data_IF_228651199974
#
_entry.id   IF_228651199974
#
_cell.length_a   1.000
_cell.length_b   1.000
_cell.length_c   1.000
_cell.angle_alpha   90.00
_cell.angle_beta   90.00
_cell.angle_gamma   90.00
#
_symmetry.space_group_name_H-M   'P 1'
#
loop_
_entity.id
_entity.type
_entity.pdbx_description
1 polymer ?
#
# COMPACT_ATOMS: atom_id res chain seq x y z
N UNK A 1 -9.57 20.66 -2.03
CA UNK A 1 -8.55 19.65 -0.86
C UNK A 1 -9.11 18.48 -0.25
N UNK A 2 -8.48 17.72 -0.10
CA UNK A 2 -9.00 16.62 -0.25
C UNK A 2 -9.62 15.93 1.12
N UNK A 3 -10.62 15.54 1.19
CA UNK A 3 -10.92 15.20 2.47
C UNK A 3 -10.88 13.21 3.05
N UNK A 4 -10.14 13.25 2.02
CA UNK A 4 -9.98 11.53 1.76
C UNK A 4 -9.55 11.01 3.39
N UNK A 5 -9.98 10.55 3.89
CA UNK A 5 -9.88 9.78 5.07
C UNK A 5 -8.47 8.10 4.74
N UNK A 6 -7.52 7.94 5.53
CA UNK A 6 -6.97 6.58 5.35
C UNK A 6 -7.66 5.44 5.78
N UNK A 7 -7.68 4.60 5.07
CA UNK A 7 -8.07 3.45 5.38
C UNK A 7 -7.85 2.73 6.64
N UNK A 8 -8.41 2.22 7.15
CA UNK A 8 -8.67 1.28 8.75
C UNK A 8 -7.35 0.55 8.47
N UNK A 9 -6.17 1.08 9.73
CA UNK A 9 -4.79 -0.13 9.22
C UNK A 9 -4.08 1.45 8.99
N UNK A 10 -4.25 2.35 8.18
CA UNK A 10 -3.54 3.09 7.49
C UNK A 10 -3.11 4.15 8.14
N UNK A 11 -2.14 5.23 8.59
CA UNK A 11 -1.79 6.40 8.42
C UNK A 11 -2.09 7.49 7.82
N UNK A 12 -2.31 8.49 8.11
CA UNK A 12 -2.20 10.21 6.68
C UNK A 12 -1.04 10.59 7.20
N UNK A 13 -0.04 11.13 6.03
CA UNK A 13 1.36 11.99 6.76
C UNK A 13 0.96 12.28 5.58
N UNK A 14 0.65 13.73 5.32
CA UNK A 14 0.65 14.69 4.64
C UNK A 14 0.09 14.33 3.59
N UNK A 15 0.88 14.31 1.65
CA UNK A 15 0.40 13.64 1.00
C UNK A 15 0.37 12.30 0.52
N UNK A 16 0.82 11.45 1.85
CA UNK A 16 0.68 10.47 1.36
C UNK A 16 -0.29 9.39 2.91
N UNK A 17 -0.64 7.96 2.47
CA UNK A 17 -0.58 7.09 3.41
C UNK A 17 0.27 6.04 3.56
N UNK A 18 -0.08 5.62 4.95
CA UNK A 18 1.32 4.32 4.84
C UNK A 18 0.95 3.22 5.57
N UNK A 19 1.62 2.34 5.68
CA UNK A 19 1.30 0.94 6.57
C UNK A 19 2.28 -0.15 6.59
N UNK A 20 2.46 -0.62 8.00
CA UNK A 20 3.63 -1.71 7.65
C UNK A 20 3.01 -2.77 7.85
N UNK A 21 3.27 -3.73 6.97
CA UNK A 21 2.77 -4.86 7.07
C UNK A 21 3.69 -6.03 7.65
N UNK A 22 2.84 -6.71 8.14
CA UNK A 22 3.73 -7.54 9.59
C UNK A 22 3.57 -9.16 9.22
N UNK A 23 4.64 -9.75 8.66
CA UNK A 23 3.79 -11.49 8.14
C UNK A 23 4.29 -12.54 9.41
N UNK A 24 4.56 -13.92 8.59
CA UNK A 24 5.16 -15.54 9.61
C UNK A 24 6.74 -14.43 9.40
N UNK A 25 7.33 -14.12 8.25
CA UNK A 25 8.34 -14.78 8.14
C UNK A 25 8.79 -14.12 6.56
N UNK A 26 10.11 -14.14 5.87
CA UNK A 26 10.49 -13.21 4.68
C UNK A 26 9.68 -13.75 3.75
N UNK A 27 9.45 -15.15 3.15
CA UNK A 27 9.07 -15.70 2.69
C UNK A 27 7.57 -15.40 2.39
N UNK A 28 6.67 -15.14 3.29
CA UNK A 28 5.42 -14.88 2.99
C UNK A 28 5.55 -13.06 3.08
N UNK A 29 6.19 -12.54 3.04
CA UNK A 29 6.34 -10.81 2.89
C UNK A 29 6.83 -11.09 1.44
N UNK A 30 7.62 -12.11 0.77
CA UNK A 30 8.17 -11.82 -0.78
C UNK A 30 6.96 -12.50 -1.16
N UNK A 31 5.98 -13.50 -0.86
CA UNK A 31 4.58 -13.66 -1.15
C UNK A 31 3.83 -12.41 -1.61
N UNK A 32 3.80 -11.83 -0.40
CA UNK A 32 2.72 -10.48 -0.73
C UNK A 32 3.24 -9.53 -1.91
N UNK A 33 4.23 -9.18 -1.95
CA UNK A 33 4.83 -8.43 -2.59
C UNK A 33 4.39 -8.66 -4.19
N UNK A 34 5.33 -10.09 -4.25
CA UNK A 34 4.99 -11.01 -5.42
C UNK A 34 3.52 -11.15 -6.38
N UNK A 35 2.95 -10.99 -5.23
CA UNK A 35 1.29 -11.10 -5.70
C UNK A 35 0.74 -9.77 -5.91
N UNK A 36 1.34 -8.98 -5.24
CA UNK A 36 0.61 -7.33 -5.47
C UNK A 36 1.12 -6.94 -6.51
N UNK A 37 1.78 -7.27 -7.22
CA UNK A 37 2.84 -6.89 -8.64
C UNK A 37 1.37 -6.80 -9.90
N UNK A 38 0.71 -7.76 -10.04
CA UNK A 38 -0.35 -7.83 -11.32
C UNK A 38 -1.32 -6.56 -10.94
N UNK A 39 -2.28 -6.45 -9.42
CA UNK A 39 -2.82 -5.58 -9.22
C UNK A 39 -2.58 -4.31 -9.63
N UNK A 40 -0.70 -3.93 -8.83
CA UNK A 40 -0.20 -3.04 -9.11
C UNK A 40 -0.50 -1.86 -10.37
N UNK A 41 0.10 -3.24 -11.14
CA UNK A 41 0.44 -2.68 -12.59
C UNK A 41 -1.22 -2.71 -13.60
N UNK A 42 -2.06 -3.29 -12.90
CA UNK A 42 -3.62 -3.17 -13.37
C UNK A 42 -4.02 -1.62 -13.16
N UNK A 43 -4.21 -1.13 -11.43
CA UNK A 43 -4.73 0.42 -11.41
C UNK A 43 -3.26 1.04 -12.14
N UNK A 44 -2.17 0.43 -12.78
CA UNK A 44 -1.12 1.80 -13.13
C UNK A 44 -0.66 2.56 -11.59
N UNK A 45 -0.81 2.14 -10.97
CA UNK A 45 -0.38 3.04 -9.85
C UNK A 45 0.43 2.69 -8.51
N UNK A 46 1.72 3.11 -8.93
CA UNK A 46 2.67 1.81 -8.28
C UNK A 46 3.32 2.88 -6.53
N UNK A 47 3.43 1.92 -5.48
CA UNK A 47 3.47 1.91 -4.36
C UNK A 47 4.92 2.45 -4.11
N UNK A 48 5.61 3.15 -3.13
CA UNK A 48 6.91 3.73 -2.19
C UNK A 48 6.57 2.67 -1.60
N UNK A 49 7.71 1.22 -1.09
CA UNK A 49 7.48 0.72 0.00
C UNK A 49 8.97 -0.16 0.09
N UNK A 50 9.35 -0.73 1.16
CA UNK A 50 10.72 -0.90 1.83
C UNK A 50 9.94 -2.65 2.66
N UNK A 51 11.05 -3.21 2.17
CA UNK A 51 10.93 -4.60 2.76
C UNK A 51 12.27 -5.02 4.17
N UNK A 52 11.93 -5.39 4.88
CA UNK A 52 12.77 -5.65 5.68
C UNK A 52 12.69 -6.78 6.49
N UNK A 53 13.09 -7.73 5.97
CA UNK A 53 12.82 -9.66 6.89
C UNK A 53 11.05 -9.33 6.88
N UNK A 54 10.37 -9.86 7.68
CA UNK A 54 9.46 -10.01 7.58
C UNK A 54 8.12 -8.73 7.34
N UNK A 55 9.07 -7.51 7.42
CA UNK A 55 7.98 -6.22 7.00
C UNK A 55 8.17 -5.72 5.85
N UNK A 56 6.64 -5.51 5.66
CA UNK A 56 6.98 -4.31 4.11
C UNK A 56 5.99 -3.02 4.41
N UNK A 57 7.17 -1.93 4.41
CA UNK A 57 6.86 -0.87 4.66
C UNK A 57 5.64 -0.34 3.41
N UNK A 58 4.61 0.12 3.50
CA UNK A 58 4.20 0.54 2.27
C UNK A 58 3.10 1.87 2.62
N UNK A 59 3.93 2.98 1.06
CA UNK A 59 3.68 4.49 1.35
C UNK A 59 2.65 4.38 0.04
N UNK A 60 1.71 5.47 -0.40
CA UNK A 60 0.62 5.64 -1.36
C UNK A 60 0.94 6.78 -1.73
N UNK A 61 0.72 7.08 -2.52
CA UNK A 61 0.10 8.58 -2.52
C UNK A 61 0.09 8.99 -4.46
N UNK A 62 -0.55 9.82 -4.56
CA UNK A 62 -0.50 10.14 -6.47
C UNK A 62 0.22 11.46 -6.52
N UNK A 63 1.45 11.39 -7.03
CA UNK A 63 2.64 12.27 -7.33
C UNK A 63 1.78 12.71 -8.43
N UNK A 64 0.72 12.62 -9.18
CA UNK A 64 0.77 13.39 -10.51
C UNK A 64 -0.24 14.44 -9.93
N UNK A 65 -1.22 14.93 -8.76
CA UNK A 65 -1.58 15.59 -8.14
C UNK A 65 -0.58 16.09 -6.66
N UNK A 66 -0.53 15.56 -6.17
CA UNK A 66 0.36 15.71 -5.06
C UNK A 66 -0.83 15.63 -4.02
N UNK A 67 -1.60 14.21 -4.04
CA UNK A 67 -1.88 14.16 -2.94
C UNK A 67 -3.00 12.85 -2.96
N UNK A 68 -3.57 12.09 -1.54
CA UNK A 68 -3.77 11.00 -1.86
C UNK A 68 -5.62 10.90 -2.44
N UNK A 69 -5.45 10.33 -2.93
CA UNK A 69 -6.87 10.34 -4.33
C UNK A 69 -7.51 8.63 -3.83
N UNK A 70 -8.35 9.11 -4.42
CA UNK A 70 -9.29 7.53 -4.88
C UNK A 70 -8.17 6.30 -5.35
N UNK A 71 -7.39 6.43 -6.10
CA UNK A 71 -6.58 5.66 -6.65
C UNK A 71 -5.65 4.73 -5.37
N UNK A 72 -4.79 5.56 -4.41
CA UNK A 72 -4.54 5.04 -3.05
C UNK A 72 -5.46 3.91 -2.53
N UNK A 73 -6.63 5.06 -2.39
CA UNK A 73 -7.71 4.18 -1.89
C UNK A 73 -8.31 2.57 -1.87
N UNK A 74 -7.83 2.53 -3.28
CA UNK A 74 -8.56 1.68 -4.42
C UNK A 74 -7.19 0.57 -3.97
N UNK A 75 -5.98 0.86 -3.81
CA UNK A 75 -4.85 0.22 -3.81
C UNK A 75 -4.71 -0.19 -2.33
N UNK A 76 -4.70 0.55 -1.33
CA UNK A 76 -4.54 0.06 0.17
C UNK A 76 -5.61 -0.79 0.60
N UNK A 77 -6.91 -0.78 -0.29
CA UNK A 77 -7.47 -2.22 0.48
C UNK A 77 -7.41 -3.12 -0.60
N UNK A 78 -7.11 -3.12 -1.88
CA UNK A 78 -6.21 -4.33 -2.22
C UNK A 78 -5.44 -4.85 -1.22
N UNK A 79 -4.44 -4.36 -1.18
CA UNK A 79 -3.40 -5.11 -0.15
C UNK A 79 -3.57 -5.42 1.03
N UNK A 80 -4.55 -4.81 1.52
CA UNK A 80 -4.90 -5.64 2.51
C UNK A 80 -5.81 -6.39 2.50
N UNK A 81 -6.56 -6.83 1.31
CA UNK A 81 -7.18 -8.00 1.28
C UNK A 81 -6.21 -9.32 0.90
N UNK A 82 -5.18 -8.56 0.08
CA UNK A 82 -3.49 -9.76 -0.03
C UNK A 82 -3.07 -10.23 1.01
N UNK A 83 -2.52 -9.32 1.92
CA UNK A 83 -2.30 -9.01 3.06
C UNK A 83 -2.67 -10.56 4.23
N UNK A 84 -4.19 -10.42 3.91
CA UNK A 84 -4.88 -11.39 4.76
C UNK A 84 -5.17 -12.97 4.24
N UNK A 85 -4.58 -13.16 3.35
CA UNK A 85 -4.12 -14.86 3.03
C UNK A 85 -3.50 -15.37 3.56
#
# INVERSE_FOLDING_TARGET
MSDIEAPEGWERKGDSIEKTFEFADFDAAMRFMTDAVAPINELNHHPTWTNTYNKVRVELSSHDVGEVTDRDMRLAVMLDKLAEK
#
